data_IF_757298930703
#
_entry.id   IF_757298930703
#
_cell.length_a   1.000
_cell.length_b   1.000
_cell.length_c   1.000
_cell.angle_alpha   90.00
_cell.angle_beta   90.00
_cell.angle_gamma   90.00
#
_symmetry.space_group_name_H-M   'P 1'
#
loop_
_entity.id
_entity.type
_entity.pdbx_description
1 polymer ?
#
# COMPACT_ATOMS: atom_id res chain seq x y z
N UNK A 1 -20.69 -11.82 2.73
CA UNK A 1 -19.63 -10.68 2.59
C UNK A 1 -20.52 -9.57 2.54
N UNK A 2 -20.98 -9.20 0.92
CA UNK A 2 -21.32 -7.70 0.65
C UNK A 2 -22.18 -7.10 1.72
N UNK A 3 -23.23 -8.01 2.44
CA UNK A 3 -24.17 -8.12 3.25
C UNK A 3 -23.61 -7.38 4.52
N UNK A 4 -22.45 -8.49 4.84
CA UNK A 4 -21.91 -8.33 6.49
C UNK A 4 -21.12 -6.53 6.29
N UNK A 5 -20.14 -6.19 5.15
CA UNK A 5 -20.00 -4.99 4.93
C UNK A 5 -20.79 -3.52 4.85
N UNK A 6 -22.14 -4.48 4.26
CA UNK A 6 -23.06 -2.90 4.11
C UNK A 6 -23.87 -3.08 5.65
N UNK A 7 -23.57 -3.96 6.49
CA UNK A 7 -24.33 -3.46 7.83
C UNK A 7 -23.12 -3.28 8.75
N UNK A 8 -21.99 -3.22 8.41
CA UNK A 8 -21.21 -2.96 9.01
C UNK A 8 -21.10 -1.15 8.71
N UNK A 9 -21.29 -0.88 7.66
CA UNK A 9 -21.09 0.68 7.16
C UNK A 9 -22.78 1.39 8.01
N UNK A 10 -23.38 0.46 8.09
CA UNK A 10 -25.02 1.01 8.49
C UNK A 10 -24.94 1.00 9.93
N UNK A 11 -24.19 0.46 10.61
CA UNK A 11 -23.60 1.00 11.60
C UNK A 11 -22.70 1.79 12.40
N UNK A 12 -21.58 2.03 11.84
CA UNK A 12 -20.76 2.60 11.43
C UNK A 12 -20.20 3.72 10.56
N UNK A 13 -21.41 4.63 9.81
CA UNK A 13 -20.59 5.21 8.79
C UNK A 13 -20.02 5.98 9.13
N UNK A 14 -19.29 6.19 10.43
CA UNK A 14 -17.65 6.72 10.42
C UNK A 14 -16.29 6.32 9.53
N UNK A 15 -16.85 4.87 9.35
CA UNK A 15 -16.00 4.41 8.19
C UNK A 15 -15.61 4.86 7.11
N UNK A 16 -17.36 5.16 6.38
CA UNK A 16 -16.80 5.96 5.20
C UNK A 16 -16.51 7.52 5.30
N UNK A 17 -16.90 7.75 6.01
CA UNK A 17 -16.49 9.06 6.41
C UNK A 17 -15.15 9.74 6.49
N UNK A 18 -14.61 8.74 7.50
CA UNK A 18 -13.15 8.82 7.95
C UNK A 18 -12.25 8.70 6.39
N UNK A 19 -12.63 7.34 5.76
CA UNK A 19 -11.58 7.34 4.33
C UNK A 19 -12.12 8.17 3.04
N UNK A 20 -13.49 9.16 3.31
CA UNK A 20 -13.52 9.64 2.01
C UNK A 20 -13.22 10.99 2.69
N UNK A 21 -12.89 11.81 3.96
CA UNK A 21 -12.01 12.45 4.12
C UNK A 21 -10.32 12.42 4.17
N UNK A 22 -9.69 10.95 4.13
CA UNK A 22 -8.85 11.06 3.81
C UNK A 22 -8.34 11.17 2.28
N UNK A 23 -9.26 10.48 1.74
CA UNK A 23 -8.99 10.48 0.01
C UNK A 23 -9.62 11.84 -0.82
N UNK A 24 -10.27 12.43 -0.10
CA UNK A 24 -10.54 14.15 -0.32
C UNK A 24 -9.06 14.84 -0.57
N UNK A 25 -8.63 14.86 1.14
CA UNK A 25 -7.66 15.46 1.33
C UNK A 25 -6.29 14.78 0.37
N UNK A 26 -6.20 13.29 -0.21
CA UNK A 26 -5.50 13.13 -0.91
C UNK A 26 -5.11 13.91 -2.38
N UNK A 27 -6.45 13.79 -2.70
CA UNK A 27 -7.33 14.22 -4.25
C UNK A 27 -6.42 15.31 -4.52
N UNK A 28 -7.43 16.15 -3.17
CA UNK A 28 -6.81 17.91 -3.08
C UNK A 28 -5.16 18.14 -3.69
N UNK A 29 -4.30 17.35 -2.63
CA UNK A 29 -3.26 17.32 -2.41
C UNK A 29 -2.58 17.11 -3.97
N UNK A 30 -3.07 16.08 -4.53
CA UNK A 30 -2.33 15.43 -6.16
C UNK A 30 -2.96 16.45 -6.94
N UNK A 31 -3.57 17.36 -7.01
CA UNK A 31 -4.62 18.43 -7.63
C UNK A 31 -3.40 19.66 -6.88
N UNK A 32 -2.76 19.76 -6.36
CA UNK A 32 -2.19 20.51 -6.01
C UNK A 32 -0.75 20.57 -6.25
N UNK A 33 -0.32 19.14 -5.85
CA UNK A 33 1.29 18.84 -6.19
C UNK A 33 1.32 18.14 -6.99
N UNK A 34 0.85 17.83 -8.33
CA UNK A 34 0.84 16.99 -9.42
C UNK A 34 1.87 15.96 -9.63
N UNK A 35 2.20 15.20 -7.95
CA UNK A 35 3.29 14.25 -7.97
C UNK A 35 3.70 13.37 -9.46
N UNK A 36 2.20 12.56 -10.26
CA UNK A 36 2.30 12.06 -10.99
C UNK A 36 3.00 12.64 -12.65
N UNK A 37 2.84 14.18 -12.95
CA UNK A 37 2.65 15.24 -13.43
C UNK A 37 3.98 15.52 -13.28
N UNK A 38 4.69 15.61 -12.05
CA UNK A 38 6.12 16.11 -12.01
C UNK A 38 7.09 14.61 -11.96
N UNK A 39 6.91 13.35 -12.13
CA UNK A 39 7.13 12.59 -12.17
C UNK A 39 7.20 12.31 -14.00
N UNK A 40 5.99 12.08 -14.47
CA UNK A 40 5.99 12.47 -15.97
C UNK A 40 7.07 13.33 -16.72
N UNK A 41 6.40 14.61 -16.39
CA UNK A 41 7.28 16.02 -16.85
C UNK A 41 9.11 15.56 -16.49
N UNK A 42 9.40 15.28 -15.25
CA UNK A 42 10.76 15.07 -15.09
C UNK A 42 11.05 13.60 -16.45
N UNK A 43 10.50 12.73 -16.54
CA UNK A 43 10.86 11.98 -17.58
C UNK A 43 10.91 12.17 -18.58
N UNK A 44 9.71 12.97 -19.01
CA UNK A 44 9.89 13.30 -20.48
C UNK A 44 10.87 14.69 -20.73
N UNK A 45 10.99 15.20 -19.52
CA UNK A 45 12.18 16.37 -19.76
C UNK A 45 13.39 16.44 -20.07
N UNK A 46 13.86 14.59 -19.06
CA UNK A 46 15.26 14.28 -19.19
C UNK A 46 15.52 13.55 -20.95
N UNK A 47 14.31 13.38 -21.53
CA UNK A 47 14.56 12.72 -22.80
C UNK A 47 15.38 11.38 -23.28
N UNK A 48 15.36 10.88 -21.71
CA UNK A 48 16.17 9.36 -21.77
C UNK A 48 15.79 8.36 -21.58
N UNK A 49 15.46 7.21 -21.95
CA UNK A 49 15.26 5.94 -21.64
C UNK A 49 15.04 5.80 -20.24
N UNK A 50 13.28 5.03 -19.95
CA UNK A 50 12.83 4.92 -18.76
C UNK A 50 14.07 4.43 -17.74
N UNK A 51 14.85 3.37 -18.34
CA UNK A 51 16.40 2.44 -17.99
C UNK A 51 17.57 3.53 -17.29
N UNK A 52 17.43 4.74 -18.14
CA UNK A 52 17.83 5.78 -17.69
C UNK A 52 17.63 6.54 -16.37
N UNK A 53 16.64 6.38 -16.20
CA UNK A 53 16.52 7.37 -14.90
C UNK A 53 15.87 6.48 -13.88
N UNK A 54 15.68 5.07 -14.31
CA UNK A 54 15.57 4.02 -12.74
C UNK A 54 17.30 3.98 -12.76
N UNK A 55 18.09 3.95 -13.34
CA UNK A 55 19.82 4.12 -13.33
C UNK A 55 20.49 5.28 -12.32
N UNK A 56 19.66 6.52 -12.54
CA UNK A 56 20.19 8.10 -12.11
C UNK A 56 19.44 7.66 -10.39
N UNK A 57 18.01 7.26 -10.34
CA UNK A 57 17.43 7.02 -9.25
C UNK A 57 18.23 6.15 -8.12
N UNK A 58 18.88 4.99 -9.09
CA UNK A 58 19.54 4.19 -8.29
C UNK A 58 20.87 4.63 -7.90
N UNK A 59 22.05 5.43 -8.03
CA UNK A 59 22.72 6.16 -8.49
C UNK A 59 22.49 7.64 -7.30
N UNK A 60 21.68 8.03 -7.36
CA UNK A 60 20.92 8.96 -6.30
C UNK A 60 20.99 8.38 -5.15
N UNK A 61 20.44 7.21 -5.02
CA UNK A 61 20.04 6.44 -3.63
C UNK A 61 21.63 6.11 -2.95
N UNK A 62 22.34 5.43 -4.06
CA UNK A 62 23.75 4.93 -3.54
C UNK A 62 24.94 5.63 -3.24
N UNK A 63 25.26 6.73 -3.95
CA UNK A 63 25.87 7.53 -3.81
C UNK A 63 26.20 7.87 -2.34
N UNK A 64 27.23 7.69 -1.84
CA UNK A 64 28.00 7.89 -0.31
C UNK A 64 27.68 9.62 -0.61
N UNK A 65 27.46 10.53 -0.66
CA UNK A 65 27.80 11.75 -0.46
C UNK A 65 26.15 12.26 -0.50
N UNK A 66 25.22 11.73 -1.30
CA UNK A 66 24.13 11.79 -1.03
C UNK A 66 23.08 11.18 -0.38
N UNK A 67 23.92 10.15 0.43
CA UNK A 67 23.49 9.12 1.50
C UNK A 67 22.84 10.07 2.77
N UNK A 68 23.60 10.69 3.37
CA UNK A 68 23.13 11.75 4.90
C UNK A 68 21.53 12.64 4.16
N UNK A 69 21.60 13.25 2.90
CA UNK A 69 20.36 13.78 2.47
C UNK A 69 19.19 13.06 2.64
N UNK A 70 19.45 11.58 2.16
CA UNK A 70 18.51 10.10 1.24
C UNK A 70 17.95 10.07 2.85
N UNK A 71 18.58 9.47 3.90
CA UNK A 71 18.73 9.01 4.87
C UNK A 71 17.76 10.30 5.80
N UNK A 72 18.34 11.10 5.72
CA UNK A 72 17.19 12.37 6.47
C UNK A 72 15.97 12.53 5.47
N UNK A 73 15.73 12.69 4.53
CA UNK A 73 14.47 12.72 4.26
C UNK A 73 13.11 11.60 4.41
N UNK A 74 14.29 10.29 4.81
CA UNK A 74 13.35 9.08 4.74
C UNK A 74 13.21 9.13 6.15
N UNK A 75 13.96 9.45 6.91
CA UNK A 75 13.62 9.96 8.60
C UNK A 75 12.52 11.13 8.65
N UNK A 76 12.37 12.11 8.00
CA UNK A 76 11.26 12.77 7.61
C UNK A 76 10.29 12.43 7.45
N UNK A 77 10.12 11.52 6.31
CA UNK A 77 8.84 10.95 5.83
C UNK A 77 8.38 10.14 6.55
N UNK A 78 8.96 8.98 7.09
CA UNK A 78 8.74 7.88 8.15
C UNK A 78 8.00 8.92 9.30
N UNK A 79 8.78 9.82 9.87
CA UNK A 79 7.68 10.49 11.53
C UNK A 79 6.88 10.99 10.78
N UNK A 80 6.48 11.67 9.98
CA UNK A 80 5.63 11.98 9.30
C UNK A 80 4.21 11.10 8.92
N UNK A 81 4.76 10.45 8.27
CA UNK A 81 3.40 9.27 8.06
C UNK A 81 3.51 8.22 9.14
N UNK A 82 4.21 7.83 10.02
CA UNK A 82 3.93 7.43 11.07
C UNK A 82 2.78 8.47 12.32
N UNK A 83 2.99 9.44 12.19
CA UNK A 83 2.02 9.85 13.04
C UNK A 83 0.09 9.97 12.61
N UNK A 84 0.48 10.38 10.95
CA UNK A 84 -0.82 10.34 10.26
C UNK A 84 -1.24 8.92 10.38
N UNK A 85 -0.33 7.69 10.56
CA UNK A 85 -1.31 6.17 10.50
C UNK A 85 -1.66 5.96 11.72
N UNK A 86 -0.41 6.59 12.98
CA UNK A 86 -0.68 6.87 14.12
C UNK A 86 -2.07 7.50 14.82
N UNK A 87 -2.24 8.62 13.86
CA UNK A 87 -3.65 9.22 14.48
C UNK A 87 -4.93 8.23 13.65
N UNK A 88 -4.91 7.71 12.43
CA UNK A 88 -5.85 7.09 11.89
C UNK A 88 -6.14 5.92 11.83
N UNK A 89 -5.22 5.21 11.48
CA UNK A 89 -5.91 3.47 11.82
C UNK A 89 -6.17 2.86 12.76
N UNK A 90 -6.05 3.17 13.75
CA UNK A 90 -5.99 2.15 14.97
C UNK A 90 -7.45 2.89 15.40
N UNK A 91 -8.41 4.08 15.24
CA UNK A 91 -9.75 4.38 15.69
C UNK A 91 -10.21 4.02 14.55
N UNK A 92 -9.48 3.92 12.86
CA UNK A 92 -10.29 2.81 12.01
C UNK A 92 -10.72 1.44 12.14
N UNK A 93 -9.61 0.54 12.16
CA UNK A 93 -9.93 -0.50 12.67
C UNK A 93 -10.44 -1.23 13.46
N UNK A 94 -10.24 -0.22 14.57
CA UNK A 94 -11.27 -0.49 16.25
C UNK A 94 -12.67 -0.63 15.77
N UNK A 95 -13.36 0.39 14.81
CA UNK A 95 -14.55 0.89 14.20
C UNK A 95 -14.55 -0.58 13.51
N UNK A 96 -14.00 -0.53 12.79
CA UNK A 96 -14.15 -1.72 11.41
C UNK A 96 -14.56 -2.88 12.52
N UNK A 97 -13.88 -2.94 13.17
CA UNK A 97 -13.77 -5.05 13.94
C UNK A 97 -15.03 -4.85 14.70
N UNK A 98 -15.77 -3.57 15.39
CA UNK A 98 -16.91 -3.83 16.38
C UNK A 98 -18.42 -3.34 15.07
N UNK A 99 -17.82 -3.64 14.19
CA UNK A 99 -19.03 -2.91 13.12
C UNK A 99 -18.84 -4.08 12.24
N UNK A 100 -18.10 -5.43 12.29
CA UNK A 100 -18.33 -6.89 12.26
C UNK A 100 -18.39 -7.31 12.63
N UNK A 101 -19.41 -6.82 14.49
CA UNK A 101 -19.73 -7.43 15.23
C UNK A 101 -20.68 -7.96 15.62
N UNK A 102 -21.43 -8.73 15.87
CA UNK A 102 -22.98 -8.99 16.39
C UNK A 102 -23.33 -8.36 17.44
N UNK A 103 -23.95 -7.19 17.29
CA UNK A 103 -24.51 -6.30 18.32
C UNK A 103 -24.66 -4.92 18.49
N UNK A 104 -25.08 -3.91 19.19
CA UNK A 104 -25.15 -2.59 19.04
C UNK A 104 -24.24 -1.80 19.20
N UNK A 105 -24.06 -0.98 18.21
CA UNK A 105 -22.62 -0.05 18.08
C UNK A 105 -21.75 0.63 19.09
N UNK A 106 -20.84 0.42 19.41
CA UNK A 106 -20.26 1.08 20.38
C UNK A 106 -19.68 2.10 20.06
N UNK A 107 -20.40 3.69 20.93
CA UNK A 107 -19.85 5.08 20.48
C UNK A 107 -18.68 5.29 20.64
N UNK A 108 -17.57 6.15 20.75
CA UNK A 108 -16.25 6.82 20.72
C UNK A 108 -14.87 6.27 20.32
N UNK A 109 -15.58 4.54 20.21
CA UNK A 109 -14.48 3.93 19.71
C UNK A 109 -13.40 4.43 18.73
N UNK A 110 -13.12 5.04 18.08
CA UNK A 110 -12.14 6.12 17.24
C UNK A 110 -11.07 6.65 18.00
N UNK A 111 -11.78 7.15 19.17
CA UNK A 111 -10.99 7.93 20.12
C UNK A 111 -10.20 7.20 20.67
N UNK A 112 -11.04 6.44 21.69
CA UNK A 112 -10.99 4.94 22.18
C UNK A 112 -9.66 4.37 22.00
N UNK A 113 -9.66 4.17 20.22
CA UNK A 113 -8.42 3.64 19.42
C UNK A 113 -6.84 4.24 19.40
N UNK A 114 -7.43 5.86 19.31
CA UNK A 114 -5.92 6.35 19.25
C UNK A 114 -5.58 6.55 20.73
N UNK A 115 -6.26 6.82 21.32
CA UNK A 115 -6.02 7.15 22.92
C UNK A 115 -5.16 5.75 23.41
N UNK A 116 -5.30 4.42 22.98
CA UNK A 116 -4.90 3.44 23.71
C UNK A 116 -3.86 2.84 22.70
N UNK A 117 -3.68 2.86 21.32
CA UNK A 117 -3.02 2.51 20.39
C UNK A 117 -2.05 3.38 19.69
N UNK A 118 -2.18 4.64 19.96
CA UNK A 118 -1.53 5.57 18.72
C UNK A 118 -0.06 5.24 18.99
N UNK A 119 0.47 4.92 20.11
CA UNK A 119 2.40 5.06 19.68
C UNK A 119 2.67 3.73 20.02
N UNK A 120 1.35 2.51 20.00
CA UNK A 120 1.67 0.91 19.60
C UNK A 120 2.12 1.33 17.65
N UNK A 121 0.90 1.89 17.38
CA UNK A 121 0.80 2.04 15.53
C UNK A 121 2.16 3.03 15.30
N UNK A 122 2.38 3.92 15.92
CA UNK A 122 3.38 4.80 15.44
C UNK A 122 4.60 4.19 15.18
N UNK A 123 5.30 3.48 16.39
CA UNK A 123 6.28 2.52 16.08
C UNK A 123 6.51 1.44 15.35
N UNK A 124 4.95 0.86 15.18
CA UNK A 124 5.11 -0.14 14.18
C UNK A 124 5.24 0.80 12.85
N UNK A 125 4.57 1.60 12.22
CA UNK A 125 4.64 2.39 11.13
C UNK A 125 6.17 2.63 11.11
N UNK A 126 6.84 3.28 12.43
CA UNK A 126 8.08 3.80 11.67
C UNK A 126 8.88 2.31 11.12
N UNK A 127 8.86 1.33 11.99
CA UNK A 127 9.67 0.00 11.51
C UNK A 127 8.80 -0.16 10.12
N UNK A 128 7.76 0.08 9.53
CA UNK A 128 7.44 -0.67 8.43
C UNK A 128 7.64 0.54 7.28
N UNK A 129 8.05 1.73 7.49
CA UNK A 129 8.72 2.34 6.53
C UNK A 129 10.04 2.08 6.57
N UNK A 130 10.79 2.01 7.55
CA UNK A 130 12.12 1.59 7.78
C UNK A 130 12.09 0.33 6.63
N UNK A 131 12.05 -0.63 6.92
CA UNK A 131 11.78 -2.13 6.17
C UNK A 131 11.20 -1.70 4.84
N UNK A 132 10.34 -1.09 4.34
CA UNK A 132 9.62 -0.63 3.36
C UNK A 132 10.61 0.05 2.33
N UNK A 133 10.98 0.92 2.56
CA UNK A 133 12.61 1.74 2.42
C UNK A 133 13.90 0.70 1.99
N UNK A 134 14.33 -0.36 3.02
CA UNK A 134 14.96 -1.26 3.09
C UNK A 134 14.70 -2.31 1.51
N UNK A 135 13.28 -2.13 1.41
CA UNK A 135 12.59 -3.45 0.56
C UNK A 135 12.96 -2.43 -0.58
N UNK A 136 12.52 -1.61 -0.94
CA UNK A 136 12.88 -0.58 -2.16
C UNK A 136 14.29 -0.28 -2.68
N UNK A 137 15.04 -0.11 -1.73
CA UNK A 137 16.70 -0.33 -2.06
C UNK A 137 16.84 -1.71 -2.56
N UNK A 138 16.19 -2.93 -2.45
CA UNK A 138 16.64 -4.29 -2.62
C UNK A 138 16.05 -4.63 -3.97
N UNK A 139 14.69 -4.11 -4.31
CA UNK A 139 13.98 -4.36 -5.33
C UNK A 139 14.93 -3.32 -6.51
N UNK A 140 15.25 -1.98 -6.30
CA UNK A 140 16.02 -1.54 -7.25
C UNK A 140 17.06 -2.50 -7.59
N UNK A 141 17.87 -3.18 -6.55
CA UNK A 141 19.35 -3.05 -6.89
C UNK A 141 18.84 -4.84 -7.69
N UNK A 142 18.15 -4.99 -7.78
CA UNK A 142 17.19 -6.53 -7.98
C UNK A 142 17.20 -6.05 -9.51
N UNK A 143 16.86 -5.16 -10.25
CA UNK A 143 16.41 -4.76 -11.46
C UNK A 143 18.12 -4.38 -12.11
N UNK A 144 18.52 -3.94 -11.58
CA UNK A 144 19.73 -3.90 -12.60
C UNK A 144 20.48 -4.99 -13.37
N UNK A 145 20.34 -6.24 -12.97
CA UNK A 145 20.61 -7.22 -14.12
C UNK A 145 19.68 -7.12 -15.49
N UNK A 146 18.78 -7.55 -15.30
CA UNK A 146 17.41 -6.97 -16.25
C UNK A 146 17.74 -5.79 -17.33
N UNK A 147 17.96 -4.76 -16.45
CA UNK A 147 18.11 -3.17 -17.33
C UNK A 147 19.59 -3.84 -17.83
N UNK A 148 20.27 -4.28 -17.30
CA UNK A 148 21.60 -4.53 -18.45
C UNK A 148 21.34 -5.44 -19.11
N UNK A 149 20.94 -6.60 -19.18
CA UNK A 149 20.94 -8.00 -20.11
C UNK A 149 19.62 -7.31 -21.44
N UNK A 150 18.65 -6.58 -21.09
CA UNK A 150 17.41 -5.63 -22.03
C UNK A 150 18.23 -4.80 -22.77
N UNK A 151 19.44 -3.55 -22.30
CA UNK A 151 20.10 -2.90 -22.96
C UNK A 151 21.10 -3.60 -23.68
N UNK A 152 21.48 -4.48 -23.97
CA UNK A 152 22.86 -5.60 -24.42
C UNK A 152 22.22 -6.23 -25.73
N UNK A 153 21.15 -6.60 -25.46
CA UNK A 153 20.39 -7.11 -26.26
C UNK A 153 19.44 -6.54 -27.33
N UNK A 154 19.25 -5.09 -27.00
CA UNK A 154 18.65 -4.48 -27.86
C UNK A 154 19.74 -3.23 -28.38
N UNK A 155 21.16 -3.46 -27.81
CA UNK A 155 22.19 -2.64 -28.51
C UNK A 155 23.44 -3.13 -29.86
N UNK A 156 23.61 -4.56 -29.10
CA UNK A 156 24.79 -5.19 -29.17
C UNK A 156 24.37 -6.60 -29.58
N UNK A 157 23.57 -7.28 -29.34
CA UNK A 157 23.04 -8.61 -29.77
C UNK A 157 22.32 -9.16 -29.12
N UNK A 158 21.27 -9.40 -30.84
CA UNK A 158 19.49 -9.66 -30.30
C UNK A 158 19.72 -11.26 -30.08
N UNK A 159 20.51 -11.78 -30.87
CA UNK A 159 20.16 -13.08 -30.44
C UNK A 159 20.19 -13.56 -28.82
N UNK A 160 20.45 -12.46 -28.05
CA UNK A 160 20.73 -12.32 -26.56
C UNK A 160 19.00 -12.33 -26.34
N UNK A 161 18.24 -11.45 -27.23
CA UNK A 161 17.26 -11.08 -26.35
C UNK A 161 16.01 -12.32 -25.35
N UNK A 162 16.23 -13.34 -25.79
CA UNK A 162 15.16 -14.89 -25.27
C UNK A 162 16.15 -14.54 -24.05
N UNK A 163 17.59 -14.61 -23.89
CA UNK A 163 17.78 -14.55 -22.49
C UNK A 163 17.73 -13.11 -21.70
N UNK A 164 17.59 -12.18 -22.35
CA UNK A 164 17.11 -10.41 -21.94
C UNK A 164 15.43 -11.06 -21.30
N UNK A 165 14.42 -11.20 -21.93
CA UNK A 165 13.59 -11.48 -21.53
C UNK A 165 12.94 -12.83 -20.59
N UNK A 166 13.72 -13.18 -20.68
CA UNK A 166 13.50 -14.68 -19.72
C UNK A 166 14.00 -14.11 -17.96
N UNK A 167 15.21 -13.06 -17.87
CA UNK A 167 15.81 -12.74 -16.94
C UNK A 167 14.76 -11.24 -16.56
N UNK A 168 14.20 -10.82 -17.39
CA UNK A 168 12.97 -9.44 -16.93
C UNK A 168 11.78 -10.43 -16.35
N UNK A 169 11.11 -11.27 -17.23
CA UNK A 169 10.18 -12.38 -16.00
C UNK A 169 10.61 -12.51 -14.76
N UNK A 170 11.92 -13.13 -14.41
CA UNK A 170 12.17 -13.72 -13.09
C UNK A 170 12.13 -12.54 -12.29
N UNK A 171 12.58 -11.71 -12.79
CA UNK A 171 12.68 -9.92 -12.03
C UNK A 171 11.49 -9.81 -11.75
N UNK A 172 10.86 -10.04 -12.36
CA UNK A 172 9.63 -8.92 -12.58
C UNK A 172 8.70 -9.85 -11.36
N UNK A 173 9.08 -11.07 -11.49
CA UNK A 173 8.72 -12.09 -10.48
C UNK A 173 8.67 -11.99 -9.25
N UNK A 174 10.60 -11.83 -8.62
CA UNK A 174 10.90 -11.43 -7.47
C UNK A 174 10.45 -10.03 -7.56
N UNK A 175 9.96 -9.17 -7.61
CA UNK A 175 9.40 -8.08 -7.13
C UNK A 175 7.78 -8.17 -7.18
N UNK A 176 7.08 -8.79 -7.66
CA UNK A 176 6.13 -9.05 -7.62
C UNK A 176 5.71 -10.12 -5.89
N UNK A 177 6.33 -11.15 -5.83
CA UNK A 177 6.05 -11.52 -4.86
C UNK A 177 6.53 -11.19 -3.41
N UNK A 178 8.11 -10.65 -3.43
CA UNK A 178 8.33 -9.58 -2.66
C UNK A 178 7.29 -8.64 -2.42
N UNK A 179 6.67 -8.06 -3.08
CA UNK A 179 5.70 -6.61 -2.62
C UNK A 179 4.42 -7.33 -2.02
N UNK A 180 4.13 -8.65 -2.32
CA UNK A 180 2.89 -9.25 -2.02
C UNK A 180 3.41 -9.61 -0.38
N UNK A 181 4.56 -10.95 -0.63
CA UNK A 181 4.85 -10.58 0.92
C UNK A 181 4.72 -9.34 1.86
N UNK A 182 5.51 -8.51 1.83
CA UNK A 182 5.62 -7.31 2.57
C UNK A 182 4.28 -6.54 2.78
N UNK A 183 3.46 -6.85 1.97
CA UNK A 183 1.72 -6.39 1.88
C UNK A 183 1.14 -7.29 2.84
N UNK A 184 0.91 -8.11 2.94
CA UNK A 184 0.06 -9.77 3.70
C UNK A 184 0.53 -9.18 5.09
N UNK A 185 1.85 -9.57 5.13
CA UNK A 185 2.75 -9.34 6.57
C UNK A 185 2.31 -8.01 7.29
N UNK A 186 2.59 -7.31 6.46
CA UNK A 186 2.26 -5.67 6.83
C UNK A 186 0.67 -5.64 7.73
N UNK A 187 0.12 -6.16 6.64
CA UNK A 187 -1.87 -6.00 6.92
C UNK A 187 -1.88 -6.56 8.15
N UNK A 188 -1.66 -8.17 8.55
CA UNK A 188 -1.92 -8.82 9.29
C UNK A 188 -1.24 -8.24 10.54
N UNK A 189 -0.38 -7.89 10.60
CA UNK A 189 0.44 -7.44 11.49
C UNK A 189 -0.33 -6.27 12.71
N UNK A 190 -1.10 -5.08 11.17
CA UNK A 190 -1.25 -4.13 11.99
C UNK A 190 -2.74 -4.76 12.71
N UNK A 191 -3.40 -5.70 11.79
CA UNK A 191 -4.79 -6.00 12.75
C UNK A 191 -4.92 -6.96 13.85
N UNK A 192 -3.49 -7.49 14.12
CA UNK A 192 -2.99 -8.43 15.08
C UNK A 192 -2.73 -7.24 16.22
N UNK A 193 -2.37 -6.32 15.84
CA UNK A 193 -1.48 -5.75 16.86
C UNK A 193 -2.89 -4.83 17.74
N UNK A 194 -4.11 -4.97 17.38
CA UNK A 194 -5.64 -4.22 17.90
C UNK A 194 -6.44 -5.63 19.24
N UNK A 195 -5.92 -6.84 18.86
CA UNK A 195 -6.93 -8.18 19.28
C UNK A 195 -5.76 -8.22 20.56
N UNK A 196 -4.48 -8.41 20.44
CA UNK A 196 -3.49 -8.89 21.51
C UNK A 196 -2.56 -8.17 21.81
N UNK A 197 -2.09 -7.70 23.02
CA UNK A 197 -1.29 -7.23 23.34
C UNK A 197 0.06 -7.23 24.45
N UNK A 198 0.37 -8.77 24.04
CA UNK A 198 1.40 -10.13 23.73
C UNK A 198 1.62 -10.13 22.25
N UNK A 199 2.80 -9.83 21.64
CA UNK A 199 3.83 -10.51 20.61
C UNK A 199 2.69 -10.31 19.11
N UNK A 200 2.38 -9.11 19.06
CA UNK A 200 0.83 -9.32 17.93
C UNK A 200 1.61 -9.64 16.48
N UNK A 201 2.93 -9.64 16.35
CA UNK A 201 3.65 -9.54 14.84
C UNK A 201 3.79 -11.07 14.91
N UNK A 202 3.71 -12.00 16.13
CA UNK A 202 3.80 -13.34 15.74
C UNK A 202 2.26 -14.12 15.24
N UNK A 203 1.35 -13.73 15.83
CA UNK A 203 0.25 -13.91 15.66
C UNK A 203 -0.43 -13.31 13.79
N UNK A 204 0.07 -12.30 13.91
CA UNK A 204 -0.41 -11.50 12.52
C UNK A 204 0.84 -12.64 11.75
N UNK A 205 2.02 -13.43 11.74
CA UNK A 205 2.51 -14.07 11.05
C UNK A 205 2.46 -15.06 10.70
N UNK A 206 1.21 -15.99 12.10
CA UNK A 206 1.00 -17.55 12.10
C UNK A 206 -0.75 -17.60 10.94
N UNK A 207 -0.94 -16.46 11.40
CA UNK A 207 -2.02 -16.21 10.14
C UNK A 207 -2.05 -15.82 8.57
N UNK A 208 -0.92 -14.77 8.47
CA UNK A 208 -0.30 -14.60 6.86
C UNK A 208 -0.10 -16.35 6.71
N UNK A 209 0.86 -17.35 7.29
CA UNK A 209 1.44 -18.07 7.01
C UNK A 209 0.22 -19.31 6.63
N UNK A 210 -0.32 -18.83 7.28
CA UNK A 210 -1.33 -20.50 6.88
C UNK A 210 -2.26 -19.99 6.03
N UNK A 211 -2.72 -19.47 5.75
CA UNK A 211 -3.69 -18.41 4.61
C UNK A 211 -3.02 -17.79 3.22
N UNK A 212 -1.17 -17.91 2.98
CA UNK A 212 -1.03 -16.86 2.46
C UNK A 212 -1.71 -16.38 0.99
N UNK A 213 -1.92 -17.47 0.07
CA UNK A 213 -2.10 -17.67 -1.02
C UNK A 213 -3.46 -17.17 -0.85
N UNK A 214 -4.44 -17.35 0.12
CA UNK A 214 -5.83 -16.84 -0.36
C UNK A 214 -5.98 -15.43 0.04
N UNK A 215 -4.90 -14.82 1.23
CA UNK A 215 -4.60 -13.49 0.96
C UNK A 215 -4.56 -12.74 -0.43
N UNK A 216 -3.77 -13.28 -0.98
CA UNK A 216 -3.03 -12.79 -2.12
C UNK A 216 -4.04 -12.83 -2.72
N UNK A 217 -4.85 -14.15 -3.16
CA UNK A 217 -5.42 -14.20 -4.43
C UNK A 217 -6.93 -13.13 -4.41
N UNK A 218 -7.31 -12.77 -2.70
CA UNK A 218 -8.29 -11.39 -2.55
C UNK A 218 -7.29 -10.29 -2.83
N UNK A 219 -6.14 -9.98 -2.33
CA UNK A 219 -5.72 -8.93 -2.59
C UNK A 219 -5.45 -8.41 -4.29
N UNK A 220 -4.73 -9.59 -5.06
CA UNK A 220 -4.99 -9.40 -6.35
C UNK A 220 -6.41 -9.17 -7.15
N UNK A 221 -7.23 -9.83 -6.94
CA UNK A 221 -8.72 -9.49 -6.99
C UNK A 221 -9.19 -8.06 -6.65
N UNK A 222 -8.84 -7.09 -6.10
CA UNK A 222 -8.49 -6.31 -5.23
C UNK A 222 -8.08 -5.20 -6.12
N UNK A 223 -6.80 -5.68 -6.42
CA UNK A 223 -5.91 -5.26 -7.34
C UNK A 223 -6.27 -4.93 -9.21
N UNK A 224 -7.27 -5.59 -9.85
CA UNK A 224 -7.88 -5.66 -10.41
C UNK A 224 -9.03 -4.84 -11.11
N UNK A 225 -9.60 -5.29 -9.76
CA UNK A 225 -10.86 -4.38 -9.79
C UNK A 225 -10.46 -2.81 -9.70
N UNK A 226 -9.10 -2.40 -8.93
CA UNK A 226 -8.46 -0.77 -8.96
C UNK A 226 -8.47 -0.26 -10.19
N UNK A 227 -7.82 -1.46 -10.58
CA UNK A 227 -6.94 -0.97 -12.29
C UNK A 227 -7.95 -0.57 -13.06
N UNK A 228 -9.10 -1.84 -13.40
CA UNK A 228 -10.54 -2.15 -14.12
C UNK A 228 -11.00 -0.18 -14.45
N UNK A 229 -11.32 -0.24 -12.44
CA UNK A 229 -12.28 1.26 -11.88
C UNK A 229 -11.16 2.00 -12.39
N UNK A 230 -10.42 2.40 -12.52
CA UNK A 230 -9.20 3.17 -12.67
C UNK A 230 -9.16 4.20 -14.43
N UNK A 231 -9.42 2.78 -15.02
CA UNK A 231 -9.09 2.73 -16.41
C UNK A 231 -10.97 3.20 -16.87
N UNK A 232 -12.00 2.76 -16.42
CA UNK A 232 -13.24 3.12 -16.60
C UNK A 232 -13.30 4.82 -16.35
N UNK A 233 -12.73 5.21 -15.43
CA UNK A 233 -12.92 7.05 -14.95
C UNK A 233 -11.51 7.68 -15.56
N UNK A 234 -10.69 6.95 -15.55
CA UNK A 234 -9.97 7.71 -17.07
C UNK A 234 -10.47 8.14 -18.11
N UNK A 235 -11.78 7.37 -18.83
CA UNK A 235 -12.31 7.62 -19.74
C UNK A 235 -13.25 8.88 -19.88
N UNK A 236 -13.70 9.41 -18.61
CA UNK A 236 -14.43 10.03 -18.30
C UNK A 236 -13.92 11.67 -18.61
N UNK A 237 -14.45 12.13 -19.78
CA UNK A 237 -14.18 13.12 -20.40
C UNK A 237 -14.11 14.74 -19.49
N UNK A 238 -15.02 14.74 -18.65
CA UNK A 238 -15.41 15.93 -17.95
C UNK A 238 -14.51 15.45 -16.52
N UNK A 239 -13.59 16.67 -16.13
CA UNK A 239 -12.63 16.53 -15.20
C UNK A 239 -13.37 16.65 -13.66
N UNK A 240 -14.20 17.41 -13.65
CA UNK A 240 -15.46 17.50 -12.42
C UNK A 240 -15.56 15.99 -11.92
N UNK A 241 -16.50 15.46 -13.00
CA UNK A 241 -16.94 14.36 -12.92
C UNK A 241 -15.92 13.53 -12.68
N UNK A 242 -14.99 12.97 -13.54
CA UNK A 242 -14.16 12.20 -12.90
C UNK A 242 -13.24 12.45 -11.37
N UNK A 243 -13.28 13.59 -10.89
CA UNK A 243 -13.10 13.77 -9.57
C UNK A 243 -13.59 13.27 -8.70
N UNK A 244 -15.32 13.65 -8.83
CA UNK A 244 -16.19 13.44 -8.06
C UNK A 244 -16.60 11.63 -7.58
N UNK A 245 -16.22 10.97 -9.08
CA UNK A 245 -16.42 9.38 -9.34
C UNK A 245 -15.67 8.92 -9.04
N UNK A 246 -13.65 9.66 -9.03
CA UNK A 246 -12.74 9.00 -8.42
C UNK A 246 -12.57 8.75 -6.53
N UNK A 247 -13.40 9.72 -6.07
CA UNK A 247 -13.23 10.27 -4.78
C UNK A 247 -14.24 8.98 -4.08
N UNK A 248 -15.35 9.04 -4.95
CA UNK A 248 -16.44 7.81 -4.24
C UNK A 248 -15.68 6.78 -4.59
N UNK A 249 -15.50 6.06 -5.82
CA UNK A 249 -14.91 4.76 -6.07
C UNK A 249 -13.57 4.53 -4.88
N UNK A 250 -12.66 5.83 -4.98
CA UNK A 250 -11.51 5.11 -3.94
C UNK A 250 -12.25 4.94 -2.60
N UNK A 251 -13.14 5.80 -2.13
CA UNK A 251 -13.78 5.76 -0.85
C UNK A 251 -14.59 4.48 -0.23
N UNK A 252 -15.06 3.84 -1.35
CA UNK A 252 -15.83 2.48 -1.11
C UNK A 252 -14.94 1.49 -1.47
N UNK A 253 -13.95 1.81 -2.30
CA UNK A 253 -13.23 0.75 -2.57
C UNK A 253 -11.91 0.09 -0.93
N UNK A 254 -11.18 1.29 -0.63
CA UNK A 254 -10.64 1.28 0.38
C UNK A 254 -11.36 0.93 2.06
N UNK A 255 -12.88 1.06 2.12
CA UNK A 255 -13.73 1.20 3.06
C UNK A 255 -13.83 -0.54 2.74
N UNK A 256 -14.63 -1.15 1.55
CA UNK A 256 -14.29 -2.51 1.50
C UNK A 256 -13.22 -3.16 1.68
N UNK A 257 -12.02 -3.08 1.47
CA UNK A 257 -10.96 -3.43 1.39
C UNK A 257 -10.49 -3.73 2.80
N UNK A 258 -10.73 -2.98 3.76
CA UNK A 258 -10.16 -2.36 4.65
C UNK A 258 -10.95 -3.73 5.93
N UNK A 259 -12.69 -3.45 5.71
CA UNK A 259 -13.63 -4.51 6.43
C UNK A 259 -13.40 -6.15 5.79
N UNK A 260 -12.92 -6.06 4.63
CA UNK A 260 -12.63 -7.58 4.05
C UNK A 260 -11.33 -7.76 5.00
N UNK A 261 -10.11 -7.41 4.96
CA UNK A 261 -9.03 -7.98 5.16
C UNK A 261 -9.26 -7.99 7.24
N UNK A 262 -10.13 -7.12 7.73
CA UNK A 262 -10.13 -7.50 9.11
C UNK A 262 -11.04 -8.73 9.47
N UNK A 263 -12.45 -8.85 8.61
CA UNK A 263 -12.99 -10.02 8.87
C UNK A 263 -12.01 -11.41 8.17
N UNK A 264 -11.48 -11.29 7.26
CA UNK A 264 -10.69 -12.45 6.86
C UNK A 264 -9.90 -12.88 7.98
N UNK A 265 -8.95 -11.67 9.03
CA UNK A 265 -8.31 -11.80 10.16
C UNK A 265 -8.93 -12.75 11.41
N UNK A 266 -10.04 -12.04 11.19
CA UNK A 266 -11.59 -12.33 12.21
C UNK A 266 -11.77 -14.04 12.13
N UNK A 267 -11.99 -14.17 11.02
CA UNK A 267 -12.34 -15.68 10.95
C UNK A 267 -11.59 -16.77 11.01
N UNK A 268 -9.80 -16.34 10.34
CA UNK A 268 -9.38 -17.50 10.39
C UNK A 268 -8.34 -17.33 11.75
N UNK A 269 -8.50 -16.38 12.89
CA UNK A 269 -8.35 -16.18 14.36
C UNK A 269 -8.68 -17.06 15.32
N UNK A 270 -10.33 -17.37 15.09
CA UNK A 270 -11.14 -18.27 15.63
C UNK A 270 -10.97 -19.54 15.55
N UNK A 271 -10.46 -19.49 14.54
CA UNK A 271 -10.43 -21.55 14.06
C UNK A 271 -9.39 -21.57 14.33
N UNK A 272 -8.04 -20.97 15.31
CA UNK A 272 -7.56 -22.11 15.74
C UNK A 272 -6.58 -22.28 17.07
#
# INVERSE_FOLDING_TARGET
MTKDIVNAVKKHPSLVITLGAVILVAEVFNRFVPIMTMIVGIVNMTGGDILDSILAALHLLIDLNNLPLVLGAVAVIALLFSVCIGLLLPGYLLTAIDGLDEGPGKKGLYREGIRKYFLRFFHMTLRVVLLAFLLLVILLVSTVPGIVMTRVALTTSPELMVAAVFVDVVTVGVVFASLLFFSVYTYMWYIASLVTAKRPFRLGKQVADNRFWNITLGLLIFDVILVVGFFIIFMIGNQAIKYAVGWIFLTAFFTTLALYLVKFFKNNFNCG
#
